data_IF_566432553373
#
_entry.id   IF_566432553373
#
_cell.length_a   1.000
_cell.length_b   1.000
_cell.length_c   1.000
_cell.angle_alpha   90.00
_cell.angle_beta   90.00
_cell.angle_gamma   90.00
#
_symmetry.space_group_name_H-M   'P 1'
#
loop_
_entity.id
_entity.type
_entity.pdbx_description
1 polymer ?
#
# COMPACT_ATOMS: atom_id res chain seq x y z
N UNK A 1 9.41 9.18 -8.10
CA UNK A 1 9.75 8.12 -8.22
C UNK A 1 8.82 6.60 -8.24
N UNK A 2 9.23 5.86 -8.66
CA UNK A 2 8.13 4.56 -8.93
C UNK A 2 8.58 3.32 -7.72
N UNK A 3 7.73 2.76 -7.29
CA UNK A 3 7.62 1.79 -6.02
C UNK A 3 7.12 0.88 -6.39
N UNK A 4 7.52 -0.47 -6.34
CA UNK A 4 7.21 -2.19 -5.84
C UNK A 4 6.28 -2.19 -4.55
N UNK A 5 5.29 -2.90 -4.80
CA UNK A 5 5.50 -3.38 -3.22
C UNK A 5 4.48 -4.98 -3.56
N UNK A 6 4.33 -5.73 -2.59
CA UNK A 6 3.30 -7.07 -2.79
C UNK A 6 3.35 -7.04 -1.21
N UNK A 7 1.52 -8.38 -1.71
CA UNK A 7 1.70 -9.07 -0.09
C UNK A 7 2.76 -10.31 0.40
N UNK A 8 2.74 -10.18 1.74
CA UNK A 8 3.76 -11.36 2.12
C UNK A 8 3.65 -12.74 1.07
N UNK A 9 2.54 -12.71 0.51
CA UNK A 9 2.25 -14.27 -0.12
C UNK A 9 2.44 -13.96 -1.39
N UNK A 10 2.92 -12.76 -1.86
CA UNK A 10 2.78 -12.50 -3.48
C UNK A 10 1.68 -12.59 -4.58
N UNK A 11 0.54 -12.83 -4.15
CA UNK A 11 -0.46 -13.01 -4.91
C UNK A 11 -1.11 -11.50 -5.14
N UNK A 12 -0.69 -10.41 -4.33
CA UNK A 12 -0.99 -8.79 -4.73
C UNK A 12 0.34 -8.31 -5.27
N UNK A 13 0.58 -7.85 -6.59
CA UNK A 13 1.54 -6.74 -6.63
C UNK A 13 1.13 -5.62 -7.04
N UNK A 14 1.56 -4.49 -6.94
CA UNK A 14 1.12 -3.20 -7.38
C UNK A 14 2.72 -2.22 -7.70
N UNK A 15 2.44 -1.42 -8.79
CA UNK A 15 3.03 -0.28 -8.31
C UNK A 15 2.64 1.47 -8.08
N UNK A 16 3.34 1.88 -7.17
CA UNK A 16 3.34 3.35 -6.63
C UNK A 16 3.83 4.39 -6.97
N UNK A 17 3.69 5.71 -7.79
CA UNK A 17 4.15 6.60 -8.03
C UNK A 17 3.89 7.76 -7.41
N UNK A 18 5.25 8.46 -6.98
CA UNK A 18 5.45 9.63 -6.05
C UNK A 18 6.59 10.00 -5.52
N UNK A 19 7.04 10.92 -4.87
CA UNK A 19 7.93 11.04 -3.71
C UNK A 19 7.64 10.71 -1.70
N UNK A 20 8.16 9.04 -1.63
CA UNK A 20 8.17 9.22 -0.46
C UNK A 20 8.93 10.06 0.76
N UNK A 21 8.80 11.16 1.11
CA UNK A 21 9.39 12.04 2.10
C UNK A 21 9.01 11.25 3.31
N UNK A 22 7.76 10.86 3.70
CA UNK A 22 7.54 10.79 5.41
C UNK A 22 5.96 9.95 4.82
N UNK A 23 5.85 9.42 6.26
CA UNK A 23 5.15 8.53 6.92
C UNK A 23 4.36 8.70 7.75
N UNK A 24 3.05 8.07 7.83
CA UNK A 24 2.30 8.77 9.24
C UNK A 24 2.07 7.19 10.07
N UNK A 25 2.41 7.29 10.85
CA UNK A 25 2.12 6.46 12.40
C UNK A 25 0.50 7.11 12.56
N UNK A 26 -0.35 6.12 12.73
CA UNK A 26 -1.98 6.86 13.16
C UNK A 26 -1.90 5.87 14.46
N UNK A 27 -2.44 6.78 15.48
CA UNK A 27 -2.96 6.10 16.52
C UNK A 27 -4.27 5.44 17.22
N UNK A 28 -5.35 5.40 15.82
CA UNK A 28 -6.29 5.05 15.91
C UNK A 28 -6.45 3.14 16.04
N UNK A 29 -7.97 2.71 16.61
CA UNK A 29 -7.65 2.03 17.45
C UNK A 29 -7.54 0.67 16.11
N UNK A 30 -7.60 0.67 14.93
CA UNK A 30 -7.12 0.21 13.92
C UNK A 30 -6.01 -0.03 13.31
N UNK A 31 -5.30 0.85 13.09
CA UNK A 31 -3.68 0.98 12.59
C UNK A 31 -2.94 0.82 13.89
N UNK A 32 -3.51 0.84 14.90
CA UNK A 32 -2.13 1.06 16.37
C UNK A 32 -2.17 -0.63 16.58
N UNK A 33 -3.62 -1.52 16.34
CA UNK A 33 -3.55 -2.95 16.48
C UNK A 33 -2.62 -3.69 15.48
N UNK A 34 -2.63 -3.13 14.52
CA UNK A 34 -2.30 -3.85 12.85
C UNK A 34 -0.76 -3.11 12.65
N UNK A 35 -0.06 -1.98 13.21
CA UNK A 35 0.98 -2.10 13.06
C UNK A 35 1.65 -1.18 11.88
N UNK A 36 0.87 -0.06 11.05
CA UNK A 36 1.40 0.11 9.87
C UNK A 36 1.94 1.36 9.68
N UNK A 37 2.96 1.57 9.26
CA UNK A 37 3.38 3.10 8.56
C UNK A 37 2.65 3.44 7.11
N UNK A 38 1.72 4.78 7.63
CA UNK A 38 1.14 5.16 6.24
C UNK A 38 1.51 5.82 5.06
N UNK A 39 1.47 5.78 4.01
CA UNK A 39 1.62 6.74 2.78
C UNK A 39 0.49 6.69 2.15
N UNK A 40 0.14 8.04 1.97
CA UNK A 40 -1.05 7.92 0.82
C UNK A 40 -0.45 8.92 0.04
N UNK A 41 -1.48 8.31 -0.93
CA UNK A 41 -1.20 8.72 -2.94
C UNK A 41 -2.45 8.75 -3.14
N UNK A 42 -2.38 9.67 -4.51
CA UNK A 42 -3.67 9.68 -5.03
C UNK A 42 -4.13 8.67 -5.88
N UNK A 43 -5.03 8.04 -5.89
CA UNK A 43 -5.41 6.70 -6.62
C UNK A 43 -4.58 6.62 -7.75
N UNK A 44 -4.96 7.84 -9.12
CA UNK A 44 -4.53 7.44 -9.99
C UNK A 44 -3.18 7.20 -10.02
N UNK A 45 -2.62 7.23 -8.83
CA UNK A 45 -0.68 7.14 -8.95
C UNK A 45 -0.81 5.38 -8.64
N UNK A 46 -1.74 4.53 -8.28
CA UNK A 46 -1.68 3.18 -7.99
C UNK A 46 -2.22 2.63 -8.96
N UNK A 47 -1.27 1.63 -9.39
CA UNK A 47 -1.08 0.13 -10.50
C UNK A 47 -1.24 -0.65 -9.77
N UNK A 48 -2.33 -1.37 -9.93
CA UNK A 48 -2.48 -2.90 -9.44
C UNK A 48 -1.54 -3.90 -10.92
N UNK A 49 -0.66 -4.89 -10.06
CA UNK A 49 -0.36 -5.74 -11.00
C UNK A 49 -1.11 -6.86 -11.32
N UNK A 50 -1.90 -7.36 -10.42
CA UNK A 50 -3.01 -8.65 -10.39
C UNK A 50 -4.37 -8.10 -10.43
N UNK A 51 -5.14 -8.83 -11.01
CA UNK A 51 -6.48 -8.62 -10.99
C UNK A 51 -6.59 -8.48 -9.68
N UNK A 52 -8.26 -6.96 -9.43
CA UNK A 52 -8.94 -7.12 -8.35
C UNK A 52 -9.36 -7.76 -7.89
N UNK A 53 -9.70 -9.12 -8.68
CA UNK A 53 -10.28 -10.28 -8.17
C UNK A 53 -9.52 -10.62 -7.35
N UNK A 54 -8.40 -10.91 -7.42
CA UNK A 54 -7.20 -11.52 -6.73
C UNK A 54 -7.03 -11.17 -5.35
N UNK A 55 -7.99 -10.04 -5.08
CA UNK A 55 -7.71 -9.20 -3.44
C UNK A 55 -8.63 -10.00 -2.58
N UNK A 56 -7.99 -10.78 -1.51
CA UNK A 56 -8.43 -11.59 -0.45
C UNK A 56 -7.74 -10.86 0.57
N UNK A 57 -8.72 -10.82 2.25
CA UNK A 57 -8.57 -10.36 3.18
C UNK A 57 -8.04 -11.22 3.89
#
# INVERSE_FOLDING_TARGET
MNYRGSCHCGTIAYEVEGDLDQVIQCNCSLCSRRGWLLWFVPRDRLALKTPASAMHT
#
